data_IF_687656157093
#
_entry.id   IF_687656157093
#
_cell.length_a   1.000
_cell.length_b   1.000
_cell.length_c   1.000
_cell.angle_alpha   90.00
_cell.angle_beta   90.00
_cell.angle_gamma   90.00
#
_symmetry.space_group_name_H-M   'P 1'
#
loop_
_entity.id
_entity.type
_entity.pdbx_description
1 polymer ?
#
# COMPACT_ATOMS: atom_id res chain seq x y z
N UNK A 1 17.08 -11.51 19.57
CA UNK A 1 16.30 -11.57 18.79
C UNK A 1 17.06 -11.80 17.45
N UNK A 2 16.23 -13.29 16.81
CA UNK A 2 16.76 -13.47 15.82
C UNK A 2 16.50 -12.92 14.45
N UNK A 3 17.41 -11.77 14.28
CA UNK A 3 17.73 -11.23 13.21
C UNK A 3 17.00 -11.71 12.12
N UNK A 4 17.13 -12.87 11.40
CA UNK A 4 16.82 -13.88 10.53
C UNK A 4 15.31 -14.08 10.52
N UNK A 5 14.49 -14.18 11.73
CA UNK A 5 13.22 -14.46 11.87
C UNK A 5 12.48 -12.80 11.29
N UNK A 6 13.22 -11.88 12.23
CA UNK A 6 12.30 -10.29 11.85
C UNK A 6 12.35 -9.88 10.40
N UNK A 7 13.70 -10.30 9.58
CA UNK A 7 13.89 -9.95 8.01
C UNK A 7 13.27 -10.65 7.46
N UNK A 8 12.97 -12.04 7.43
CA UNK A 8 12.05 -13.05 7.05
C UNK A 8 10.57 -13.01 6.58
N UNK A 9 10.11 -12.67 8.02
CA UNK A 9 8.82 -11.98 7.99
C UNK A 9 8.70 -10.62 7.46
N UNK A 10 9.13 -9.73 7.98
CA UNK A 10 9.16 -8.13 7.24
C UNK A 10 9.33 -8.31 5.86
N UNK A 11 9.90 -9.57 5.31
CA UNK A 11 10.21 -9.41 4.14
C UNK A 11 9.41 -9.54 3.39
N UNK A 12 8.74 -11.33 3.75
CA UNK A 12 7.34 -11.54 3.17
C UNK A 12 6.04 -10.84 3.04
N UNK A 13 6.18 -9.72 4.31
CA UNK A 13 4.78 -9.12 5.15
C UNK A 13 4.89 -7.48 3.47
N UNK A 14 5.94 -6.95 3.80
CA UNK A 14 6.29 -5.89 2.34
C UNK A 14 6.36 -6.82 1.02
N UNK A 15 6.53 -7.87 0.75
CA UNK A 15 6.49 -8.38 -0.44
C UNK A 15 5.01 -8.81 -1.46
N UNK A 16 4.32 -9.45 0.11
CA UNK A 16 2.67 -9.63 -0.15
C UNK A 16 2.13 -7.89 -0.08
N UNK A 17 2.49 -7.17 0.06
CA UNK A 17 2.06 -5.64 -0.01
C UNK A 17 2.03 -5.17 -1.35
N UNK A 18 3.53 -5.08 -1.55
CA UNK A 18 3.98 -4.82 -3.26
C UNK A 18 3.20 -5.74 -4.21
N UNK A 19 3.53 -6.75 -3.91
CA UNK A 19 2.38 -7.89 -4.77
C UNK A 19 0.88 -7.10 -4.92
N UNK A 20 -0.09 -7.20 -3.48
CA UNK A 20 -1.36 -6.55 -3.73
C UNK A 20 -1.40 -4.86 -4.54
N UNK A 21 -0.51 -4.15 -4.34
CA UNK A 21 -0.69 -3.11 -4.69
C UNK A 21 -0.30 -3.45 -6.38
N UNK A 22 0.57 -4.06 -7.05
CA UNK A 22 1.01 -4.99 -8.31
C UNK A 22 -0.44 -5.08 -8.66
N UNK A 23 -1.47 -5.86 -8.15
CA UNK A 23 -2.55 -6.66 -8.62
C UNK A 23 -3.63 -5.58 -8.54
N UNK A 24 -3.67 -4.68 -7.95
CA UNK A 24 -4.70 -3.65 -7.70
C UNK A 24 -4.59 -2.45 -9.43
N UNK A 25 -3.53 -2.36 -9.45
CA UNK A 25 -3.39 -1.65 -10.55
C UNK A 25 -2.44 -2.45 -11.95
N UNK A 26 -3.05 -3.45 -11.71
CA UNK A 26 -2.87 -4.31 -13.20
C UNK A 26 -1.04 -4.59 -14.01
N UNK A 27 -0.57 -4.15 -12.95
CA UNK A 27 0.91 -4.35 -13.59
C UNK A 27 1.24 -5.61 -13.50
N UNK A 28 2.67 -5.76 -14.52
CA UNK A 28 2.57 -6.83 -15.00
C UNK A 28 3.72 -7.82 -14.19
N UNK A 29 3.49 -8.71 -12.99
CA UNK A 29 4.12 -9.23 -12.01
C UNK A 29 5.44 -9.96 -12.22
N UNK A 30 5.25 -11.20 -13.93
CA UNK A 30 5.84 -11.91 -13.95
C UNK A 30 7.49 -11.13 -13.98
N UNK A 31 7.29 -10.14 -15.17
CA UNK A 31 9.03 -9.38 -15.57
C UNK A 31 9.26 -8.95 -14.15
N UNK A 32 8.60 -8.70 -13.03
CA UNK A 32 9.45 -7.48 -12.00
C UNK A 32 9.68 -8.66 -11.09
N UNK A 33 9.28 -9.58 -10.74
CA UNK A 33 9.40 -10.77 -9.58
C UNK A 33 11.25 -10.21 -9.01
N UNK A 34 12.05 -10.32 -9.57
CA UNK A 34 13.13 -10.17 -9.24
C UNK A 34 13.43 -8.70 -8.12
N UNK A 35 12.90 -7.85 -8.82
CA UNK A 35 13.04 -6.15 -8.51
C UNK A 35 11.97 -6.36 -7.03
N UNK A 36 10.51 -6.76 -6.82
CA UNK A 36 9.46 -6.70 -6.03
C UNK A 36 9.72 -7.81 -4.71
N UNK A 37 10.98 -8.36 -5.04
CA UNK A 37 11.59 -9.64 -4.07
C UNK A 37 12.24 -8.11 -3.84
N UNK A 38 13.27 -8.27 -3.96
CA UNK A 38 14.69 -6.55 -3.82
C UNK A 38 13.98 -5.72 -3.29
N UNK A 39 12.95 -5.21 -3.39
CA UNK A 39 12.26 -4.10 -2.43
C UNK A 39 11.40 -4.51 -1.36
N UNK A 40 10.96 -5.75 -1.76
CA UNK A 40 10.50 -6.57 0.10
C UNK A 40 11.59 -6.50 0.99
N UNK A 41 13.07 -6.88 0.42
CA UNK A 41 14.06 -7.17 1.52
C UNK A 41 14.81 -5.42 1.69
N UNK A 42 14.55 -4.92 0.77
CA UNK A 42 15.25 -3.88 1.47
C UNK A 42 13.96 -2.77 2.27
N UNK A 43 13.04 -2.54 1.99
CA UNK A 43 12.10 -2.02 3.23
C UNK A 43 11.89 -2.78 4.26
N UNK A 44 12.02 -3.83 4.22
CA UNK A 44 12.49 -5.15 5.64
C UNK A 44 13.82 -4.85 6.33
N UNK A 45 14.11 -4.24 5.32
CA UNK A 45 16.01 -4.10 6.04
C UNK A 45 16.01 -2.77 6.97
N UNK A 46 15.34 -1.65 6.17
CA UNK A 46 14.43 0.08 6.46
C UNK A 46 13.76 -0.09 7.54
N UNK A 47 12.90 -1.51 7.63
CA UNK A 47 11.80 -1.62 9.15
C UNK A 47 12.89 -2.07 10.00
N UNK A 48 13.70 -2.83 10.02
CA UNK A 48 14.87 -3.13 11.10
C UNK A 48 15.44 -2.45 11.22
N UNK A 49 16.09 -1.67 10.43
CA UNK A 49 16.78 -0.28 11.09
C UNK A 49 16.29 0.54 11.93
N UNK A 50 15.03 0.94 11.51
CA UNK A 50 14.05 1.86 12.47
C UNK A 50 13.35 1.30 13.39
N UNK A 51 13.05 0.09 13.81
CA UNK A 51 11.89 0.28 15.36
C UNK A 51 13.36 -1.02 15.94
N UNK A 52 14.32 -1.62 15.51
CA UNK A 52 15.20 -2.69 16.33
C UNK A 52 16.67 -1.49 16.39
N UNK A 53 17.17 -0.73 15.55
CA UNK A 53 18.40 -0.42 15.28
C UNK A 53 18.29 0.97 16.16
N UNK A 54 17.68 1.58 15.57
CA UNK A 54 17.14 3.28 16.24
C UNK A 54 16.14 3.26 17.36
N UNK A 55 15.59 2.01 17.37
CA UNK A 55 13.92 2.41 18.34
C UNK A 55 13.35 3.50 18.01
N UNK A 56 12.80 3.91 16.71
CA UNK A 56 12.66 5.04 15.92
C UNK A 56 10.78 4.72 15.79
N UNK A 57 10.06 4.43 16.58
CA UNK A 57 9.09 3.57 16.58
C UNK A 57 7.80 4.33 15.97
N UNK A 58 7.41 5.46 16.77
CA UNK A 58 6.44 6.22 15.60
C UNK A 58 7.02 7.06 14.56
N UNK A 59 8.83 7.01 14.81
CA UNK A 59 9.41 7.85 13.20
C UNK A 59 9.18 6.82 12.00
N UNK A 60 9.47 5.20 12.34
CA UNK A 60 9.27 4.09 11.30
C UNK A 60 8.10 4.38 10.62
N UNK A 61 6.79 4.47 11.22
CA UNK A 61 5.27 4.62 10.83
C UNK A 61 5.27 5.50 9.83
N UNK A 62 6.02 6.91 9.87
CA UNK A 62 6.21 7.65 8.54
C UNK A 62 6.81 7.85 7.69
N UNK A 63 7.79 6.92 7.95
CA UNK A 63 9.16 6.63 7.38
C UNK A 63 8.86 5.68 6.33
N UNK A 64 8.38 4.79 6.67
CA UNK A 64 8.18 3.32 5.69
C UNK A 64 7.45 4.14 4.62
N UNK A 65 5.99 4.38 5.04
CA UNK A 65 5.81 4.85 3.45
C UNK A 65 6.20 5.77 2.35
N UNK A 66 7.24 6.27 3.29
CA UNK A 66 7.99 7.51 2.01
C UNK A 66 8.62 6.41 1.51
N UNK A 67 9.01 5.85 2.02
CA UNK A 67 10.68 4.44 1.77
C UNK A 67 9.68 3.91 0.27
N UNK A 68 8.62 3.39 0.60
CA UNK A 68 7.63 2.92 -0.57
C UNK A 68 7.19 3.79 -1.50
N UNK A 69 7.27 4.83 -1.26
CA UNK A 69 7.20 5.60 -2.03
C UNK A 69 8.15 5.89 -3.29
N UNK A 70 9.31 6.03 -2.75
CA UNK A 70 10.59 6.40 -3.12
C UNK A 70 10.96 4.87 -4.21
N UNK A 71 10.64 3.86 -3.81
CA UNK A 71 10.40 2.05 -4.47
C UNK A 71 10.14 2.73 -5.61
N UNK A 72 8.50 2.97 -5.12
CA UNK A 72 7.89 3.24 -6.62
C UNK A 72 7.67 4.29 -7.51
N UNK A 73 8.49 5.16 -7.20
CA UNK A 73 9.20 6.07 -8.23
C UNK A 73 10.45 5.87 -8.53
N UNK A 74 11.09 5.34 -7.88
CA UNK A 74 12.58 5.30 -8.41
C UNK A 74 12.82 4.09 -9.33
N UNK A 75 12.32 3.29 -8.58
CA UNK A 75 12.68 1.96 -8.85
C UNK A 75 11.90 1.71 -10.02
N UNK A 76 11.08 1.11 -10.14
CA UNK A 76 9.64 1.24 -10.56
C UNK A 76 9.38 2.10 -11.82
N UNK A 77 9.92 3.63 -11.75
CA UNK A 77 9.85 4.79 -12.84
C UNK A 77 8.23 5.24 -12.75
N UNK A 78 7.52 5.18 -11.63
CA UNK A 78 6.04 5.54 -11.89
C UNK A 78 6.47 7.09 -11.43
N UNK A 79 5.37 7.67 -12.27
CA UNK A 79 5.28 8.81 -11.91
C UNK A 79 4.86 9.36 -10.59
N UNK A 80 5.49 10.71 -10.05
CA UNK A 80 5.62 10.57 -8.98
C UNK A 80 4.00 10.80 -7.81
N UNK A 81 3.07 11.61 -8.68
CA UNK A 81 1.94 11.44 -8.33
C UNK A 81 0.94 9.95 -8.82
N UNK A 82 1.32 9.58 -9.62
CA UNK A 82 0.74 8.30 -9.39
C UNK A 82 1.18 7.44 -8.78
N UNK A 83 3.12 7.09 -8.57
CA UNK A 83 3.45 6.66 -7.21
C UNK A 83 2.67 6.74 -5.80
N UNK A 84 2.31 7.70 -5.58
CA UNK A 84 1.86 8.29 -4.43
C UNK A 84 0.27 7.66 -4.24
N UNK A 85 -0.64 8.02 -5.24
CA UNK A 85 -1.80 7.57 -5.30
C UNK A 85 -2.10 5.63 -4.87
N UNK A 86 -0.90 4.78 -5.55
CA UNK A 86 -0.41 3.37 -5.58
C UNK A 86 0.46 3.41 -4.28
N UNK A 87 0.59 3.93 -3.57
CA UNK A 87 1.50 3.86 -2.35
C UNK A 87 0.23 3.96 -1.31
N UNK A 88 -0.36 4.99 -1.29
CA UNK A 88 -1.56 5.16 -0.19
C UNK A 88 -2.59 4.35 -0.29
N UNK A 89 -3.08 4.16 -1.65
CA UNK A 89 -3.87 3.06 -2.02
C UNK A 89 -3.83 1.53 -1.12
N UNK A 90 -2.69 0.99 -1.13
CA UNK A 90 -1.76 -0.08 -1.37
C UNK A 90 -1.70 -0.63 0.99
N UNK A 91 -1.25 0.70 1.14
CA UNK A 91 -0.93 0.98 2.44
C UNK A 91 -2.44 0.84 3.30
N UNK A 92 -3.73 1.51 2.98
CA UNK A 92 -4.80 2.02 3.59
C UNK A 92 -5.65 0.42 3.45
N UNK A 93 -5.25 -0.62 2.49
CA UNK A 93 -5.51 -1.69 2.40
C UNK A 93 -5.33 -2.34 3.31
N UNK A 94 -3.92 -2.42 3.51
CA UNK A 94 -2.88 -3.19 4.27
C UNK A 94 -3.33 -2.68 5.84
N UNK A 95 -3.65 -1.61 6.48
CA UNK A 95 -4.01 -0.98 7.11
C UNK A 95 -5.41 -1.49 7.77
N UNK A 96 -6.12 -1.59 6.80
CA UNK A 96 -7.83 -2.48 7.20
C UNK A 96 -7.50 -3.89 7.20
N UNK A 97 -6.64 -4.46 6.41
CA UNK A 97 -6.21 -5.93 7.02
C UNK A 97 -6.05 -6.15 8.02
N UNK A 98 -4.41 -5.23 8.60
CA UNK A 98 -4.14 -4.96 10.20
C UNK A 98 -4.79 -5.10 11.01
N UNK A 99 -5.45 -3.98 11.41
CA UNK A 99 -6.57 -3.15 12.35
C UNK A 99 -7.69 -4.42 11.94
N UNK A 100 -8.08 -5.36 10.93
CA UNK A 100 -9.17 -6.03 11.42
C UNK A 100 -8.87 -7.00 11.88
N UNK A 101 -7.61 -7.85 11.30
CA UNK A 101 -7.08 -8.99 12.12
C UNK A 101 -6.53 -9.47 13.96
N UNK A 102 -6.26 -7.44 13.81
CA UNK A 102 -6.17 -7.44 15.02
C UNK A 102 -7.35 -7.55 16.66
N UNK A 103 -8.24 -6.51 15.18
CA UNK A 103 -9.72 -6.60 16.58
C UNK A 103 -9.77 -7.94 16.27
N UNK A 104 -9.82 -8.81 15.55
CA UNK A 104 -10.35 -10.06 15.44
C UNK A 104 -9.52 -11.05 16.86
N UNK A 105 -8.48 -10.92 16.59
CA UNK A 105 -7.11 -11.78 17.68
C UNK A 105 -7.06 -11.43 18.95
N UNK A 106 -8.01 -9.88 18.89
CA UNK A 106 -8.41 -9.51 20.67
C UNK A 106 -9.41 -10.06 20.64
N UNK A 107 -10.71 -10.24 20.22
CA UNK A 107 -11.72 -11.27 20.88
C UNK A 107 -11.37 -12.38 21.33
N UNK A 108 -10.44 -13.25 21.02
CA UNK A 108 -10.01 -14.49 20.74
C UNK A 108 -8.72 -14.68 22.34
N UNK A 109 -8.87 -12.94 22.67
CA UNK A 109 -7.68 -12.58 23.80
C UNK A 109 -6.15 -12.83 23.48
N UNK A 110 -5.87 -13.01 22.72
CA UNK A 110 -4.45 -12.79 22.04
C UNK A 110 -3.90 -11.59 22.47
N UNK A 111 -2.76 -11.43 22.96
CA UNK A 111 -2.04 -10.06 23.38
C UNK A 111 -0.93 -9.99 22.19
N UNK A 112 -1.08 -9.40 21.13
CA UNK A 112 -0.10 -8.91 19.89
C UNK A 112 0.97 -8.04 21.30
N UNK A 113 2.23 -8.17 21.22
CA UNK A 113 3.35 -7.78 22.34
C UNK A 113 4.73 -7.57 20.82
N UNK A 114 5.11 -6.29 20.60
CA UNK A 114 6.48 -6.44 19.77
C UNK A 114 7.43 -7.33 20.04
N UNK A 115 8.26 -8.27 18.94
CA UNK A 115 9.16 -8.31 19.25
C UNK A 115 8.57 -9.82 19.93
N UNK A 116 7.85 -10.43 20.26
CA UNK A 116 7.37 -11.71 19.95
C UNK A 116 6.64 -13.00 19.25
N UNK A 117 6.92 -13.86 19.43
CA UNK A 117 6.53 -15.14 18.39
C UNK A 117 4.99 -14.69 17.60
N UNK A 118 4.19 -14.46 18.78
CA UNK A 118 2.89 -14.03 18.70
C UNK A 118 2.90 -12.96 17.49
N UNK A 119 3.91 -11.72 17.77
CA UNK A 119 3.89 -10.66 16.43
C UNK A 119 3.84 -11.03 15.38
N UNK A 120 5.33 -11.81 15.76
CA UNK A 120 5.77 -12.76 14.47
C UNK A 120 4.60 -13.32 13.64
N UNK A 121 3.67 -14.16 14.24
CA UNK A 121 2.71 -15.34 13.73
C UNK A 121 1.95 -14.25 12.97
N UNK A 122 1.14 -13.15 13.50
CA UNK A 122 0.83 -12.40 13.37
C UNK A 122 0.56 -11.33 12.02
N UNK A 123 1.72 -11.06 11.83
CA UNK A 123 2.74 -10.06 10.64
C UNK A 123 2.64 -11.24 9.37
N UNK A 124 2.77 -12.72 9.37
CA UNK A 124 2.88 -13.71 8.48
C UNK A 124 1.58 -14.02 7.93
N UNK A 125 0.21 -13.90 8.96
CA UNK A 125 -0.82 -14.02 8.90
C UNK A 125 -1.67 -12.94 7.97
N UNK A 126 -1.20 -11.24 8.32
CA UNK A 126 -0.99 -10.12 7.59
C UNK A 126 -1.15 -10.31 5.84
N UNK A 127 0.65 -10.90 5.96
CA UNK A 127 1.32 -11.63 4.55
C UNK A 127 0.43 -12.63 3.45
N UNK A 128 0.29 -13.23 4.20
CA UNK A 128 -0.95 -14.62 4.12
C UNK A 128 -2.24 -14.23 3.70
N UNK A 129 -2.99 -12.97 4.13
CA UNK A 129 -4.35 -12.33 3.89
C UNK A 129 -3.86 -11.38 2.26
N UNK A 130 -2.87 -10.70 2.43
CA UNK A 130 -2.73 -10.01 1.59
C UNK A 130 -2.13 -10.86 0.24
N UNK A 131 -1.86 -12.25 0.18
CA UNK A 131 -1.51 -12.70 -1.12
C UNK A 131 -3.16 -13.30 -1.38
N UNK A 132 -3.90 -13.67 -0.19
CA UNK A 132 -5.57 -14.37 -1.10
C UNK A 132 -5.92 -13.37 -1.58
N UNK A 133 -5.86 -11.62 -1.00
CA UNK A 133 -6.45 -10.85 -1.33
C UNK A 133 -5.78 -10.03 -2.88
N UNK A 134 -4.44 -10.45 -3.18
CA UNK A 134 -4.14 -10.58 -4.26
C UNK A 134 -4.29 -11.46 -5.46
N UNK A 135 -4.68 -12.76 -4.80
CA UNK A 135 -4.55 -13.68 -6.14
C UNK A 135 -6.34 -13.47 -6.02
N UNK A 136 -6.95 -12.90 -5.41
CA UNK A 136 -8.87 -12.83 -5.51
C UNK A 136 -8.86 -11.41 -6.83
N UNK A 137 -8.00 -10.39 -6.25
CA UNK A 137 -7.85 -9.75 -7.50
C UNK A 137 -7.65 -9.53 -8.68
N UNK A 138 -6.44 -10.56 -9.01
CA UNK A 138 -6.28 -10.86 -10.16
C UNK A 138 -6.84 -12.09 -11.03
N UNK A 139 -7.50 -13.32 -9.92
CA UNK A 139 -8.25 -14.34 -10.40
C UNK A 139 -9.92 -13.47 -11.03
N UNK A 140 -10.15 -12.40 -10.61
CA UNK A 140 -11.59 -11.79 -10.88
C UNK A 140 -11.25 -10.52 -12.06
N UNK A 141 -9.92 -10.48 -12.06
CA UNK A 141 -9.08 -9.27 -12.75
C UNK A 141 -9.94 -7.46 -12.25
N UNK A 142 -10.16 -7.73 -10.69
CA UNK A 142 -10.43 -6.57 -10.18
C UNK A 142 -9.09 -5.44 -10.37
N UNK A 143 -9.27 -4.78 -10.27
CA UNK A 143 -8.40 -3.48 -10.89
C UNK A 143 -8.08 -2.24 -11.90
N UNK A 144 -7.49 -1.55 -11.51
CA UNK A 144 -7.21 0.24 -12.13
C UNK A 144 -6.03 -0.42 -13.39
N UNK A 145 -6.25 0.27 -14.56
CA UNK A 145 -5.60 0.32 -15.73
C UNK A 145 -4.90 1.56 -15.80
N UNK A 146 -5.26 2.92 -15.38
CA UNK A 146 -4.99 4.29 -15.77
C UNK A 146 -3.68 4.50 -15.39
N UNK A 147 -3.00 3.78 -14.67
CA UNK A 147 -1.44 4.13 -14.10
C UNK A 147 -0.59 3.38 -15.63
N UNK A 148 0.50 3.78 -16.18
CA UNK A 148 1.16 3.47 -16.84
C UNK A 148 2.83 3.42 -16.47
N UNK A 149 3.20 2.20 -16.39
CA UNK A 149 4.59 1.97 -16.06
C UNK A 149 5.81 1.42 -17.36
N UNK A 150 6.99 1.98 -17.39
CA UNK A 150 7.31 1.40 -18.65
C UNK A 150 8.64 2.58 -19.30
N UNK A 151 9.09 2.25 -20.33
CA UNK A 151 10.26 3.05 -21.12
C UNK A 151 8.85 3.93 -22.18
N UNK A 152 8.07 3.77 -22.37
CA UNK A 152 6.88 4.65 -23.25
C UNK A 152 7.18 6.42 -23.03
N UNK A 153 7.87 6.54 -22.45
CA UNK A 153 8.14 8.33 -22.44
C UNK A 153 7.49 8.64 -21.00
N UNK A 154 8.02 9.60 -20.14
CA UNK A 154 7.36 10.67 -19.12
C UNK A 154 5.90 11.25 -19.19
N UNK A 155 5.63 10.69 -20.71
CA UNK A 155 4.20 11.97 -20.96
C UNK A 155 2.91 10.78 -20.17
N UNK A 156 2.86 11.07 -18.86
CA UNK A 156 1.86 11.20 -18.17
C UNK A 156 0.52 11.46 -18.84
N UNK A 157 -0.18 10.66 -19.40
CA UNK A 157 -1.64 11.02 -20.43
C UNK A 157 -1.79 13.10 -20.04
N UNK A 158 -2.17 13.57 -20.60
CA UNK A 158 -2.80 14.79 -20.59
C UNK A 158 -4.30 14.97 -19.84
N UNK A 159 -4.12 14.95 -18.68
CA UNK A 159 -5.24 14.78 -17.88
C UNK A 159 -5.59 16.41 -17.81
N UNK A 160 -6.79 16.16 -17.86
CA UNK A 160 -7.82 17.51 -17.94
C UNK A 160 -7.65 18.62 -16.59
N UNK A 161 -7.61 19.79 -16.86
CA UNK A 161 -6.67 20.64 -16.12
C UNK A 161 -7.27 20.55 -14.73
N UNK A 162 -8.56 20.44 -14.22
CA UNK A 162 -9.16 19.83 -12.70
C UNK A 162 -8.75 18.76 -12.18
N UNK A 163 -8.52 18.27 -12.67
CA UNK A 163 -7.77 16.62 -12.17
C UNK A 163 -6.51 16.89 -11.83
N UNK A 164 -5.35 17.61 -12.58
CA UNK A 164 -3.98 17.96 -12.07
C UNK A 164 -3.86 18.45 -10.34
N UNK A 165 -5.09 19.44 -10.01
CA UNK A 165 -5.35 19.93 -8.92
C UNK A 165 -6.09 19.32 -7.56
N UNK A 166 -7.02 18.32 -8.36
CA UNK A 166 -8.11 17.53 -7.23
C UNK A 166 -7.08 16.11 -6.67
N UNK A 167 -5.82 15.54 -7.78
CA UNK A 167 -5.18 14.25 -7.80
C UNK A 167 -4.89 14.59 -6.22
N UNK A 168 -3.36 15.80 -6.15
CA UNK A 168 -2.05 15.89 -5.13
C UNK A 168 -3.26 16.24 -3.77
N UNK A 169 -4.16 16.95 -4.10
CA UNK A 169 -4.88 17.13 -3.12
C UNK A 169 -5.48 15.65 -2.34
N UNK A 170 -6.22 14.62 -3.43
CA UNK A 170 -6.79 13.26 -2.74
C UNK A 170 -5.27 12.94 -2.09
N UNK A 171 -4.37 12.85 -2.39
CA UNK A 171 -2.94 12.04 -2.27
C UNK A 171 -2.77 12.83 -0.70
N UNK A 172 -2.46 14.07 -0.78
CA UNK A 172 -2.27 14.62 0.45
C UNK A 172 -2.91 14.20 2.00
N UNK A 173 -4.96 14.42 1.16
CA UNK A 173 -5.48 13.94 2.33
C UNK A 173 -5.22 12.51 2.68
N UNK A 174 -4.57 11.18 1.91
CA UNK A 174 -4.50 10.12 1.91
C UNK A 174 -3.68 9.61 2.95
N UNK A 175 -1.84 10.52 2.94
CA UNK A 175 -1.21 10.99 3.96
C UNK A 175 -1.34 11.33 5.04
N UNK A 176 -2.40 12.38 5.47
CA UNK A 176 -3.05 12.95 6.30
C UNK A 176 -3.68 11.73 7.18
N UNK A 177 -4.56 11.23 6.36
CA UNK A 177 -5.00 10.27 6.86
C UNK A 177 -4.50 9.00 7.55
N UNK A 178 -3.49 8.62 7.02
CA UNK A 178 -2.35 7.37 6.96
C UNK A 178 -1.26 8.40 8.05
N UNK A 179 -0.83 9.37 8.41
CA UNK A 179 -0.40 10.25 9.71
C UNK A 179 -1.67 9.64 10.78
N UNK A 180 -2.50 10.53 10.69
CA UNK A 180 -3.79 10.31 11.74
C UNK A 180 -3.44 8.71 12.12
N UNK A 181 -3.34 8.14 11.04
CA UNK A 181 -3.51 6.54 11.65
C UNK A 181 -2.79 6.11 12.92
N UNK A 182 -2.03 6.50 12.19
CA UNK A 182 -0.35 5.64 13.17
C UNK A 182 -0.52 7.03 14.36
N UNK A 183 -0.83 8.04 14.55
CA UNK A 183 -0.73 8.26 15.98
C UNK A 183 -1.87 8.01 16.78
N UNK A 184 -3.17 8.02 16.38
CA UNK A 184 -3.87 7.77 16.89
C UNK A 184 -4.28 6.41 17.36
N UNK A 185 -3.50 5.56 16.42
CA UNK A 185 -3.21 3.96 16.99
C UNK A 185 -1.88 4.13 18.11
N UNK A 186 -0.93 4.72 18.10
CA UNK A 186 -0.02 4.53 18.80
C UNK A 186 -0.52 5.00 20.02
N UNK A 187 -1.70 6.49 20.50
CA UNK A 187 -2.06 6.83 21.85
C UNK A 187 -3.51 5.37 22.36
N UNK A 188 -4.37 5.02 21.53
CA UNK A 188 -5.70 4.28 21.70
C UNK A 188 -5.51 2.93 21.45
N UNK A 189 -4.43 2.48 20.56
CA UNK A 189 -4.29 1.07 20.51
C UNK A 189 -5.37 0.52 18.70
N UNK A 190 -5.87 -0.40 18.68
CA UNK A 190 -6.73 -0.45 17.60
C UNK A 190 -8.20 -0.39 18.21
N UNK A 191 -9.22 0.29 17.87
CA UNK A 191 -10.38 0.26 17.98
C UNK A 191 -11.18 0.08 16.57
N UNK A 192 -12.70 -0.28 16.76
CA UNK A 192 -13.20 -0.34 15.71
C UNK A 192 -13.55 1.13 14.39
N UNK A 193 -13.51 2.02 15.11
CA UNK A 193 -13.89 2.98 15.06
C UNK A 193 -12.53 3.24 13.50
N UNK A 194 -10.99 3.02 13.68
CA UNK A 194 -10.22 2.82 12.54
C UNK A 194 -10.71 2.50 11.68
N UNK A 195 -11.16 0.96 11.98
CA UNK A 195 -11.33 -0.06 10.66
C UNK A 195 -12.25 0.50 9.69
N UNK A 196 -13.82 1.67 10.55
CA UNK A 196 -14.55 2.12 9.43
C UNK A 196 -13.85 3.28 8.86
N UNK A 197 -13.03 3.98 9.77
CA UNK A 197 -12.54 4.90 8.97
C UNK A 197 -11.47 4.96 8.00
N UNK A 198 -10.55 3.51 8.14
CA UNK A 198 -9.66 3.26 7.12
C UNK A 198 -10.60 2.96 5.43
N UNK A 199 -11.43 2.05 5.80
CA UNK A 199 -12.52 1.19 4.63
C UNK A 199 -12.89 2.35 4.66
N UNK A 200 -13.52 3.47 5.10
CA UNK A 200 -14.32 4.42 4.39
C UNK A 200 -13.15 5.73 3.47
N UNK A 201 -11.96 5.59 3.99
CA UNK A 201 -11.03 6.58 3.01
C UNK A 201 -10.25 5.49 1.83
N UNK A 202 -10.76 4.19 2.11
CA UNK A 202 -9.73 3.37 1.23
C UNK A 202 -11.01 3.00 -0.08
N UNK A 203 -12.42 2.95 0.14
CA UNK A 203 -13.27 3.40 -0.25
C UNK A 203 -13.51 4.37 -1.38
N UNK A 204 -13.40 5.36 -0.77
CA UNK A 204 -13.44 7.12 -1.36
C UNK A 204 -12.02 7.05 -2.31
N UNK A 205 -11.44 6.71 -2.02
CA UNK A 205 -9.97 6.63 -2.98
C UNK A 205 -10.46 6.06 -4.31
N UNK A 206 -10.88 4.59 -4.08
CA UNK A 206 -10.81 3.49 -4.68
C UNK A 206 -12.15 4.00 -5.75
N UNK A 207 -13.25 4.66 -5.27
CA UNK A 207 -14.22 5.25 -6.07
C UNK A 207 -13.39 6.80 -7.01
N UNK A 208 -12.63 7.35 -6.49
CA UNK A 208 -11.91 8.29 -7.32
C UNK A 208 -11.01 7.59 -8.32
N UNK A 209 -10.12 6.53 -7.84
CA UNK A 209 -9.38 5.85 -8.87
C UNK A 209 -10.43 5.08 -10.14
N UNK A 210 -11.71 4.49 -9.84
CA UNK A 210 -12.53 4.05 -10.43
C UNK A 210 -13.40 5.13 -11.34
N UNK A 211 -13.53 6.29 -10.92
CA UNK A 211 -13.91 7.53 -11.86
C UNK A 211 -13.31 7.51 -12.67
N UNK A 212 -11.71 7.74 -12.31
CA UNK A 212 -10.77 8.28 -13.20
C UNK A 212 -10.89 7.39 -14.69
N UNK A 213 -10.37 6.11 -14.08
CA UNK A 213 -10.78 4.78 -15.21
C UNK A 213 -12.17 5.26 -16.07
N UNK A 214 -12.55 5.28 -15.98
CA UNK A 214 -14.00 5.67 -16.74
C UNK A 214 -13.82 6.57 -17.57
N UNK A 215 -13.84 7.89 -16.85
CA UNK A 215 -13.00 9.44 -17.97
C UNK A 215 -12.36 9.08 -18.79
N UNK A 216 -10.93 8.36 -18.46
CA UNK A 216 -9.70 8.13 -19.45
C UNK A 216 -9.90 7.62 -20.50
N UNK A 217 -11.31 6.35 -20.06
CA UNK A 217 -11.70 5.14 -21.24
C UNK A 217 -12.54 5.81 -22.46
N UNK A 218 -13.13 6.62 -21.59
CA UNK A 218 -14.32 7.66 -22.73
C UNK A 218 -13.62 8.75 -23.29
N UNK A 219 -12.47 9.41 -22.97
CA UNK A 219 -11.74 10.45 -23.64
C UNK A 219 -10.52 9.72 -24.74
N UNK A 220 -10.46 8.22 -24.99
CA UNK A 220 -9.64 7.22 -25.55
C UNK A 220 -10.68 7.07 -26.57
N UNK A 221 -12.04 7.02 -26.41
CA UNK A 221 -13.04 6.51 -27.24
C UNK A 221 -13.45 7.62 -28.45
N UNK A 222 -13.72 8.45 -27.86
CA UNK A 222 -13.66 9.89 -28.57
C UNK A 222 -12.70 10.70 -29.64
N UNK A 223 -11.54 10.30 -28.98
CA UNK A 223 -10.16 10.62 -29.71
C UNK A 223 -10.58 9.63 -30.63
N UNK A 224 -10.96 8.50 -31.12
CA UNK A 224 -10.77 7.12 -32.15
C UNK A 224 -11.97 7.43 -33.04
N UNK A 225 -12.55 8.50 -33.25
CA UNK A 225 -13.86 8.84 -33.89
C UNK A 225 -13.74 10.42 -34.63
N UNK A 226 -12.75 11.15 -34.47
CA UNK A 226 -12.95 12.30 -35.11
C UNK A 226 -11.37 11.71 -35.32
#
# INVERSE_FOLDING_TARGET
MDVIVFLSVSMWEWFALILLIFALYRFEIGHHLGQLAFSGFLLAMCSYMLFIVFEFNLIALLVQPIAAFLFFWLMFKIPPLYASIIVINGYLAYCLVMSTLYLVTEQFGAVITPSTSTNYAFHAMTGLILLLLTWFVVRFRLGFSFVHYGDTGFTAPSLPGLHKKLLPLVTALGCLMLAGFNLIYWRTGYTPLFVVLTALSLGLLGYYAFRMEHEIASARRNKRIG
#
